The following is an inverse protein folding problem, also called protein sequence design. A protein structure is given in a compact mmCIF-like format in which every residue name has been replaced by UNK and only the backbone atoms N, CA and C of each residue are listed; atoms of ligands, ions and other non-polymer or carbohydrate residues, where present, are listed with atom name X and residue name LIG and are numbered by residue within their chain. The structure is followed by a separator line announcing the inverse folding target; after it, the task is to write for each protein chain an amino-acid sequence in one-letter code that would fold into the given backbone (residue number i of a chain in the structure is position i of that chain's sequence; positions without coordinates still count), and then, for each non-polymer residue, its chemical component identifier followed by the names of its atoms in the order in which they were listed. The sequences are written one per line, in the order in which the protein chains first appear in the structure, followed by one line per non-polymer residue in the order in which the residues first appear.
data_IF_365139001742
#
_entry.id   IF_365139001742
#
_cell.length_a   1.000
_cell.length_b   1.000
_cell.length_c   1.000
_cell.angle_alpha   90.00
_cell.angle_beta   90.00
_cell.angle_gamma   90.00
#
_symmetry.space_group_name_H-M   'P 1'
#
loop_
_entity.id
_entity.type
_entity.pdbx_description
1 polymer ?
#
# COMPACT_ATOMS: atom_id res chain seq x y z
N UNK A 1 10.03 3.73 -2.54
CA UNK A 1 10.89 4.87 -2.21
C UNK A 1 11.47 5.06 -0.82
N UNK A 2 10.76 4.62 0.64
CA UNK A 2 11.14 4.30 1.58
C UNK A 2 12.62 3.94 1.73
N UNK A 3 12.46 2.40 1.26
CA UNK A 3 14.09 1.29 1.78
C UNK A 3 14.68 2.17 1.35
N UNK A 4 14.79 2.94 0.25
CA UNK A 4 15.54 3.73 -0.75
C UNK A 4 17.13 4.66 0.01
N UNK A 5 15.63 5.60 0.50
CA UNK A 5 16.58 6.59 1.48
C UNK A 5 16.57 6.36 2.84
N UNK A 6 16.17 5.24 3.48
CA UNK A 6 16.85 4.77 4.72
C UNK A 6 17.98 3.90 4.45
N UNK A 7 17.43 2.82 3.91
CA UNK A 7 18.71 1.56 3.76
C UNK A 7 19.89 1.96 2.75
N UNK A 8 19.81 2.99 1.23
CA UNK A 8 21.17 2.96 0.53
C UNK A 8 21.38 4.24 0.63
N UNK A 9 20.52 5.57 1.00
CA UNK A 9 21.06 6.77 1.40
C UNK A 9 21.54 7.31 2.47
N UNK A 10 20.80 6.34 3.71
CA UNK A 10 21.46 6.27 5.10
C UNK A 10 20.25 7.37 5.65
N UNK A 11 19.72 8.22 5.04
CA UNK A 11 19.03 9.12 6.24
C UNK A 11 18.29 8.48 7.15
N UNK A 12 17.98 8.91 8.00
CA UNK A 12 17.71 8.56 10.13
C UNK A 12 16.14 8.37 9.56
N UNK A 13 15.82 9.99 9.09
CA UNK A 13 14.26 10.24 9.51
C UNK A 13 13.68 10.28 8.58
N UNK A 14 13.09 9.09 7.84
CA UNK A 14 12.52 9.00 6.38
C UNK A 14 11.08 8.38 7.39
N UNK A 15 9.67 9.72 6.95
CA UNK A 15 8.31 9.24 7.16
C UNK A 15 7.78 7.70 6.49
N UNK A 16 7.76 7.00 7.35
CA UNK A 16 6.90 6.12 6.72
C UNK A 16 5.29 6.35 5.80
N UNK A 17 4.80 5.64 4.94
CA UNK A 17 3.66 5.51 4.35
C UNK A 17 2.54 6.03 5.24
N UNK A 18 1.43 7.11 5.34
CA UNK A 18 0.92 7.76 6.07
C UNK A 18 -0.96 6.37 6.15
N UNK A 19 -1.04 5.97 4.91
CA UNK A 19 -2.09 5.10 4.22
C UNK A 19 -1.75 4.27 3.48
N UNK A 20 -2.22 3.19 3.67
CA UNK A 20 -1.67 2.15 2.44
C UNK A 20 -3.14 1.46 1.93
N UNK A 21 -3.69 1.87 0.56
CA UNK A 21 -4.88 0.95 0.00
C UNK A 21 -4.82 0.30 -1.33
N UNK A 22 -5.01 -1.00 -2.14
CA UNK A 22 -4.56 -1.42 -2.62
C UNK A 22 -5.55 -1.88 -3.35
N UNK A 23 -6.09 -1.91 -4.02
CA UNK A 23 -7.22 -2.30 -5.52
C UNK A 23 -6.78 -3.33 -6.19
N UNK A 24 -7.03 -4.61 -6.20
CA UNK A 24 -6.51 -5.83 -6.93
C UNK A 24 -7.39 -6.87 -6.61
N UNK A 25 -7.46 -7.72 -8.54
CA UNK A 25 -7.99 -9.00 -7.93
C UNK A 25 -7.53 -9.81 -7.97
N UNK A 26 -6.35 -10.20 -7.82
CA UNK A 26 -5.42 -11.06 -8.06
C UNK A 26 -5.55 -11.35 -6.37
N UNK A 27 -5.76 -12.62 -6.22
CA UNK A 27 -5.47 -13.46 -4.74
C UNK A 27 -4.11 -13.85 -3.97
N UNK A 28 -3.63 -13.72 -3.05
CA UNK A 28 -2.65 -13.94 -2.55
C UNK A 28 -1.88 -15.40 -3.10
N UNK A 29 -1.13 -15.61 -4.01
CA UNK A 29 -0.79 -16.75 -4.68
C UNK A 29 0.74 -16.73 -4.74
N UNK A 30 1.46 -17.43 -4.34
CA UNK A 30 2.85 -17.82 -4.45
C UNK A 30 3.69 -16.41 -4.22
N UNK A 31 3.59 -15.26 -3.24
CA UNK A 31 4.44 -14.71 -3.13
C UNK A 31 4.53 -13.91 -4.02
N UNK A 32 3.57 -13.32 -5.05
CA UNK A 32 3.63 -12.04 -5.64
C UNK A 32 3.50 -10.92 -5.38
N UNK A 33 4.68 -9.86 -5.87
CA UNK A 33 4.44 -8.70 -5.23
C UNK A 33 3.42 -8.17 -5.59
N UNK A 34 3.05 -8.20 -6.77
CA UNK A 34 1.25 -7.52 -6.82
C UNK A 34 0.40 -8.49 -5.92
N UNK A 35 0.30 -8.97 -5.34
CA UNK A 35 -0.68 -9.67 -4.18
C UNK A 35 0.00 -9.97 -2.85
N UNK A 36 1.18 -9.32 -2.53
CA UNK A 36 1.63 -9.18 -1.52
C UNK A 36 1.11 -8.57 -0.37
N UNK A 37 0.46 -9.34 1.08
CA UNK A 37 -0.67 -8.50 2.03
C UNK A 37 0.40 -7.43 2.70
N UNK A 38 0.21 -6.21 2.71
CA UNK A 38 0.27 -5.72 3.75
C UNK A 38 1.60 -5.48 5.05
N UNK A 39 1.07 -6.93 5.40
CA UNK A 39 2.47 -6.92 6.40
C UNK A 39 3.92 -7.52 6.14
N UNK A 40 4.17 -7.38 4.77
CA UNK A 40 5.61 -7.63 3.96
C UNK A 40 5.50 -6.14 3.64
N UNK A 41 4.91 -5.24 3.55
CA UNK A 41 5.15 -3.85 3.13
C UNK A 41 5.57 -3.60 5.02
N UNK A 42 5.19 -4.08 5.79
CA UNK A 42 5.53 -3.35 7.27
C UNK A 42 7.04 -3.45 7.31
N UNK A 43 7.28 -5.27 6.94
CA UNK A 43 9.04 -5.45 6.96
C UNK A 43 9.97 -5.20 5.76
N UNK A 44 9.79 -4.40 5.25
CA UNK A 44 10.28 -3.44 4.01
C UNK A 44 10.10 -2.08 4.77
N UNK A 45 10.00 -1.93 5.70
CA UNK A 45 9.91 -0.18 6.48
C UNK A 45 9.26 0.85 6.05
N UNK A 46 8.06 0.40 4.87
CA UNK A 46 7.42 1.42 4.37
C UNK A 46 5.84 1.93 5.03
N UNK A 47 5.62 0.78 5.95
CA UNK A 47 4.12 0.92 6.37
C UNK A 47 4.61 0.85 8.02
N UNK A 48 3.99 1.40 8.76
CA UNK A 48 4.44 1.45 9.88
C UNK A 48 3.23 0.03 10.78
N UNK A 49 3.32 0.03 11.95
CA UNK A 49 2.67 -1.57 12.50
C UNK A 49 1.05 -0.97 12.69
N UNK A 50 0.85 0.34 13.26
CA UNK A 50 -0.54 0.92 13.13
C UNK A 50 -1.15 1.40 12.07
N UNK A 51 -0.48 2.00 10.77
CA UNK A 51 -0.49 2.49 10.00
C UNK A 51 -2.21 1.73 9.39
N UNK A 52 -2.83 2.44 9.09
CA UNK A 52 -4.25 2.04 8.20
C UNK A 52 -3.77 1.42 6.87
N UNK A 53 -4.27 0.23 6.97
CA UNK A 53 -4.11 -0.63 5.45
C UNK A 53 -4.92 -1.46 5.02
N UNK A 54 -6.01 -1.36 3.63
CA UNK A 54 -6.53 -1.78 3.48
C UNK A 54 -6.41 -2.71 1.81
N UNK A 55 -7.17 -3.78 1.70
CA UNK A 55 -7.08 -5.02 0.83
C UNK A 55 -9.18 -4.19 -0.02
N UNK A 56 -8.76 -4.19 -1.36
CA UNK A 56 -10.33 -4.23 -2.15
C UNK A 56 -10.29 -5.06 -2.97
N UNK A 57 -10.29 -6.38 -2.43
CA UNK A 57 -10.27 -7.60 -4.12
C UNK A 57 -11.45 -7.47 -5.05
N UNK A 58 -11.32 -6.69 -6.46
CA UNK A 58 -12.01 -5.93 -6.75
C UNK A 58 -11.37 -5.79 -8.31
N UNK A 59 -11.83 -5.14 -9.45
CA UNK A 59 -11.29 -4.45 -10.26
C UNK A 59 -11.41 -3.07 -10.18
N UNK A 60 -10.21 -2.43 -10.30
CA UNK A 60 -9.79 -0.80 -10.37
C UNK A 60 -10.72 -0.09 -11.39
N UNK A 61 -11.33 -0.64 -12.46
CA UNK A 61 -12.05 -0.16 -13.05
C UNK A 61 -13.56 0.51 -12.44
N UNK A 62 -13.79 -0.19 -11.89
CA UNK A 62 -15.46 -0.90 -10.98
C UNK A 62 -14.96 0.37 -9.63
N UNK A 63 -13.90 0.05 -8.72
CA UNK A 63 -14.25 0.43 -7.36
C UNK A 63 -13.31 2.11 -7.55
N UNK A 64 -12.45 2.45 -7.94
CA UNK A 64 -11.39 2.95 -7.80
C UNK A 64 -12.80 4.52 -8.43
N UNK A 65 -13.27 5.09 -9.14
CA UNK A 65 -14.27 5.93 -9.33
C UNK A 65 -15.45 6.05 -8.05
N UNK A 66 -15.51 4.97 -7.82
CA UNK A 66 -16.68 5.31 -6.69
C UNK A 66 -15.63 6.02 -5.25
N UNK A 67 -14.48 5.50 -4.95
CA UNK A 67 -13.82 5.97 -4.51
C UNK A 67 -13.53 7.72 -4.38
N UNK A 68 -12.72 8.09 -5.36
CA UNK A 68 -12.87 9.31 -6.06
C UNK A 68 -14.07 9.90 -6.20
N UNK A 69 -15.07 9.47 -6.11
CA UNK A 69 -16.65 10.03 -6.24
C UNK A 69 -16.87 10.74 -4.63
N UNK A 70 -16.59 9.56 -3.90
CA UNK A 70 -17.07 9.81 -2.28
C UNK A 70 -15.42 10.66 -1.76
N UNK A 71 -14.66 10.64 -2.32
CA UNK A 71 -13.13 11.16 -1.31
C UNK A 71 -13.02 12.91 -1.85
N UNK A 72 -13.46 12.63 -3.04
CA UNK A 72 -12.96 14.08 -3.94
C UNK A 72 -14.50 15.15 -4.49
N UNK A 73 -15.75 14.35 -4.25
CA UNK A 73 -16.82 15.18 -4.41
C UNK A 73 -17.63 15.18 -5.67
N UNK A 74 -17.04 14.23 -6.54
CA UNK A 74 -16.89 13.97 -7.76
C UNK A 74 -18.71 13.90 -8.26
#
# INVERSE_FOLDING_TARGET
VVPMLHQDFGAEDVPLWAYFCQISDSTTSYGSYSGAVPNEKITWGKLGIDTPKFIIESDASIVAPLVFAHVLGW
#
